data_IF_926690128609
#
_entry.id   IF_926690128609
#
_cell.length_a   1.000
_cell.length_b   1.000
_cell.length_c   1.000
_cell.angle_alpha   90.00
_cell.angle_beta   90.00
_cell.angle_gamma   90.00
#
_symmetry.space_group_name_H-M   'P 1'
#
loop_
_entity.id
_entity.type
_entity.pdbx_description
1 polymer ?
#
# COMPACT_ATOMS: atom_id res chain seq x y z
N UNK A 1 3.01 -8.69 6.72
CA UNK A 1 3.52 -7.74 7.58
C UNK A 1 3.77 -6.65 6.04
N UNK A 2 3.29 -6.57 5.02
CA UNK A 2 2.94 -5.90 4.14
C UNK A 2 1.87 -4.87 4.10
N UNK A 3 2.12 -3.58 4.21
CA UNK A 3 1.38 -2.82 4.41
C UNK A 3 1.70 -1.39 4.01
N UNK A 4 1.21 -0.80 2.86
CA UNK A 4 1.98 0.63 2.28
C UNK A 4 2.53 1.36 3.78
N UNK A 5 3.89 1.84 3.76
CA UNK A 5 4.55 2.20 4.97
C UNK A 5 4.78 3.91 4.07
N UNK A 6 4.16 4.60 4.79
CA UNK A 6 4.76 5.78 4.34
C UNK A 6 6.69 6.15 5.23
N UNK A 7 7.23 6.86 4.01
CA UNK A 7 8.52 7.44 3.73
C UNK A 7 8.61 8.55 4.48
N UNK A 8 9.32 8.90 6.10
CA UNK A 8 9.27 9.91 6.25
C UNK A 8 10.79 10.49 6.73
N UNK A 9 10.99 12.04 6.87
CA UNK A 9 12.63 12.28 7.27
C UNK A 9 12.05 13.64 7.60
N UNK A 10 13.22 14.11 8.58
CA UNK A 10 13.03 15.51 9.17
C UNK A 10 13.33 16.93 8.18
N UNK A 11 11.95 17.10 8.31
CA UNK A 11 11.84 18.51 6.65
C UNK A 11 13.45 19.58 7.01
N UNK A 12 13.92 19.59 7.97
CA UNK A 12 15.03 20.74 8.32
C UNK A 12 16.15 20.31 7.42
N UNK A 13 16.37 18.76 7.94
CA UNK A 13 17.58 17.74 7.20
C UNK A 13 17.57 17.96 5.43
N UNK A 14 16.02 17.40 5.44
CA UNK A 14 16.08 17.88 3.57
C UNK A 14 16.15 18.86 3.38
N UNK A 15 15.65 19.99 3.71
CA UNK A 15 15.73 20.67 2.48
C UNK A 15 17.04 22.05 3.66
N UNK A 16 18.17 21.81 4.13
CA UNK A 16 19.70 21.65 4.04
C UNK A 16 20.27 21.18 3.32
N UNK A 17 19.73 19.99 2.13
CA UNK A 17 20.70 19.85 1.25
C UNK A 17 20.71 20.62 0.16
N UNK A 18 21.81 20.34 -0.10
CA UNK A 18 22.44 21.33 -1.77
C UNK A 18 21.32 21.07 -2.95
N UNK A 19 20.57 21.63 -3.93
CA UNK A 19 19.47 21.08 -4.43
C UNK A 19 19.77 20.07 -4.95
N UNK A 20 20.93 19.53 -5.99
CA UNK A 20 21.10 18.33 -6.39
C UNK A 20 21.32 17.50 -5.72
N UNK A 21 21.96 17.32 -4.54
CA UNK A 21 22.03 15.84 -3.61
C UNK A 21 20.15 16.01 -3.20
N UNK A 22 19.28 16.73 -2.96
CA UNK A 22 18.12 16.51 -2.61
C UNK A 22 17.36 16.15 -3.49
N UNK A 23 17.76 16.09 -5.00
CA UNK A 23 17.17 15.65 -6.17
C UNK A 23 17.79 14.38 -6.49
N UNK A 24 18.96 13.99 -5.98
CA UNK A 24 19.41 12.38 -5.78
C UNK A 24 19.21 11.66 -4.90
N UNK A 25 18.93 12.19 -3.83
CA UNK A 25 18.00 11.55 -2.19
C UNK A 25 16.87 11.15 -3.05
N UNK A 26 15.59 12.21 -3.96
CA UNK A 26 14.43 12.17 -3.72
C UNK A 26 14.35 11.05 -5.22
N UNK A 27 15.18 11.04 -6.01
CA UNK A 27 15.40 9.82 -7.17
C UNK A 27 15.46 8.56 -6.76
N UNK A 28 16.57 8.09 -5.53
CA UNK A 28 16.95 7.23 -4.67
C UNK A 28 15.29 6.44 -3.97
N UNK A 29 15.43 7.61 -3.70
CA UNK A 29 13.72 7.25 -2.51
C UNK A 29 12.46 6.64 -3.51
N UNK A 30 12.09 7.24 -4.78
CA UNK A 30 11.42 6.98 -5.43
C UNK A 30 11.67 5.14 -6.62
N UNK A 31 13.15 5.09 -7.21
CA UNK A 31 13.76 3.74 -7.22
C UNK A 31 13.60 2.63 -6.19
N UNK A 32 13.74 2.83 -5.23
CA UNK A 32 13.83 1.83 -3.80
C UNK A 32 12.57 1.64 -3.71
N UNK A 33 11.62 2.63 -3.45
CA UNK A 33 9.83 2.19 -3.61
C UNK A 33 9.39 1.26 -4.66
N UNK A 34 9.84 2.05 -5.76
CA UNK A 34 9.17 1.19 -7.12
C UNK A 34 10.22 -0.19 -6.77
N UNK A 35 10.88 -0.50 -6.51
CA UNK A 35 11.50 -1.89 -6.02
C UNK A 35 10.88 -2.76 -5.23
N UNK A 36 10.96 -1.82 -4.22
CA UNK A 36 10.31 -2.53 -2.99
C UNK A 36 8.65 -3.41 -3.16
N UNK A 37 8.13 -2.49 -4.16
CA UNK A 37 6.78 -2.66 -4.70
C UNK A 37 6.82 -3.92 -5.47
N UNK A 38 7.77 -3.95 -6.75
CA UNK A 38 7.88 -5.37 -7.65
C UNK A 38 8.27 -6.73 -6.38
N UNK A 39 9.25 -6.21 -5.41
CA UNK A 39 9.86 -7.32 -4.47
C UNK A 39 8.55 -8.27 -3.91
N UNK A 40 8.03 -6.98 -3.15
CA UNK A 40 6.61 -7.65 -2.14
C UNK A 40 5.78 -8.38 -3.39
N UNK A 41 5.39 -7.97 -4.41
CA UNK A 41 4.52 -8.49 -5.07
C UNK A 41 5.30 -9.77 -5.12
N UNK A 42 6.51 -10.03 -6.07
CA UNK A 42 7.02 -11.41 -6.50
C UNK A 42 7.25 -12.43 -4.91
N UNK A 43 7.31 -11.36 -3.84
CA UNK A 43 7.36 -12.38 -2.36
C UNK A 43 5.70 -12.97 -2.30
N UNK A 44 4.78 -12.01 -2.03
CA UNK A 44 3.59 -12.50 -2.04
C UNK A 44 3.32 -13.83 -2.70
N UNK A 45 3.55 -13.95 -4.08
CA UNK A 45 2.86 -15.46 -4.76
C UNK A 45 4.08 -16.43 -4.41
N UNK A 46 5.60 -16.26 -4.23
CA UNK A 46 6.46 -17.19 -3.73
C UNK A 46 5.85 -17.49 -1.89
N UNK A 47 5.11 -16.55 -1.11
CA UNK A 47 4.31 -17.22 0.05
C UNK A 47 3.21 -17.86 -0.30
N UNK A 48 2.25 -17.53 -1.07
CA UNK A 48 1.04 -18.08 -1.12
C UNK A 48 1.63 -19.79 -1.70
N UNK A 49 2.69 -19.64 -2.87
CA UNK A 49 2.85 -20.99 -3.52
C UNK A 49 3.01 -21.71 -2.30
N UNK A 50 4.13 -21.50 -0.90
CA UNK A 50 5.00 -22.28 -0.55
C UNK A 50 3.46 -23.05 0.77
N UNK A 51 2.41 -22.14 0.94
CA UNK A 51 1.40 -22.15 2.10
C UNK A 51 0.51 -22.86 1.14
N UNK A 52 -0.29 -23.29 -0.62
CA UNK A 52 -0.43 -24.33 -1.05
C UNK A 52 0.38 -25.51 -1.34
N UNK A 53 1.61 -25.70 -0.92
CA UNK A 53 2.66 -26.87 -0.74
C UNK A 53 2.45 -27.57 0.45
N UNK A 54 2.13 -26.79 1.37
CA UNK A 54 1.62 -27.32 2.95
C UNK A 54 0.06 -27.28 3.04
N UNK A 55 -0.32 -27.97 1.68
CA UNK A 55 -2.25 -27.93 2.06
C UNK A 55 -2.85 -27.14 2.88
N UNK A 56 -2.56 -25.46 2.29
CA UNK A 56 -3.37 -24.48 2.98
C UNK A 56 -3.79 -23.95 1.89
N UNK A 57 -5.28 -24.19 1.46
CA UNK A 57 -6.34 -23.71 0.55
C UNK A 57 -6.53 -22.15 0.88
N UNK A 58 -6.25 -21.51 -0.42
CA UNK A 58 -6.28 -20.18 -0.57
C UNK A 58 -7.80 -20.14 -1.73
N UNK A 59 -8.79 -19.39 -0.91
CA UNK A 59 -10.13 -19.15 -1.87
C UNK A 59 -10.35 -17.76 -2.18
N UNK A 60 -10.02 -17.41 -3.52
CA UNK A 60 -10.43 -16.57 -4.15
C UNK A 60 -11.73 -15.96 -4.25
N UNK A 61 -12.01 -14.73 -3.85
CA UNK A 61 -13.67 -14.18 -4.45
C UNK A 61 -13.43 -14.06 -5.66
N UNK A 62 -14.91 -14.24 -6.26
CA UNK A 62 -15.73 -14.52 -7.39
C UNK A 62 -16.07 -12.99 -7.19
N UNK A 63 -16.87 -12.23 -8.72
CA UNK A 63 -17.32 -11.48 -8.67
C UNK A 63 -18.54 -11.27 -7.55
N UNK A 64 -19.34 -11.80 -7.58
CA UNK A 64 -20.37 -11.71 -6.75
C UNK A 64 -20.20 -12.51 -5.30
N UNK A 65 -19.43 -12.83 -4.92
CA UNK A 65 -18.76 -12.68 -3.33
C UNK A 65 -18.18 -11.66 -3.10
N UNK A 66 -17.18 -11.42 -4.22
CA UNK A 66 -16.92 -9.61 -3.91
C UNK A 66 -17.97 -8.60 -3.78
N UNK A 67 -18.99 -8.45 -4.55
CA UNK A 67 -20.06 -7.63 -4.22
C UNK A 67 -20.66 -7.80 -2.78
N UNK A 68 -20.77 -8.59 -2.42
CA UNK A 68 -21.65 -9.54 -1.26
C UNK A 68 -20.54 -8.49 -0.19
N UNK A 69 -19.86 -8.86 -0.11
CA UNK A 69 -18.48 -8.67 0.65
C UNK A 69 -18.32 -7.18 0.72
N UNK A 70 -18.35 -6.37 0.07
CA UNK A 70 -18.04 -4.50 0.06
C UNK A 70 -19.74 -4.19 0.45
N UNK A 71 -20.75 -4.65 -0.09
CA UNK A 71 -21.73 -4.95 1.02
C UNK A 71 -21.56 -4.92 1.95
N UNK A 72 -21.28 -6.10 2.87
CA UNK A 72 -21.62 -6.54 3.82
C UNK A 72 -20.44 -5.47 4.66
N UNK A 73 -19.19 -4.94 4.32
CA UNK A 73 -18.40 -4.32 4.82
C UNK A 73 -18.93 -2.63 4.45
N UNK A 74 -19.76 -2.15 4.21
CA UNK A 74 -20.24 -0.49 3.61
C UNK A 74 -20.23 -0.55 5.40
N UNK A 75 -20.93 -0.50 6.00
CA UNK A 75 -20.87 0.42 7.40
C UNK A 75 -19.96 0.32 8.42
N UNK A 76 -18.99 -0.53 8.10
CA UNK A 76 -17.52 -0.28 9.30
C UNK A 76 -16.70 0.42 8.22
N UNK A 77 -17.36 0.25 6.57
CA UNK A 77 -16.05 1.73 6.16
C UNK A 77 -17.02 2.99 6.27
N UNK A 78 -18.27 3.15 6.68
CA UNK A 78 -18.58 4.07 6.66
C UNK A 78 -18.54 5.07 8.12
N UNK A 79 -18.37 4.68 9.10
CA UNK A 79 -17.80 4.71 10.48
C UNK A 79 -16.45 5.20 9.96
N UNK A 80 -15.64 4.71 9.72
CA UNK A 80 -13.92 4.70 9.50
C UNK A 80 -13.94 6.42 8.59
N UNK A 81 -14.95 6.21 7.98
CA UNK A 81 -14.49 7.77 6.92
C UNK A 81 -15.08 9.13 7.59
N UNK A 82 -15.88 8.65 9.00
CA UNK A 82 -16.50 9.69 9.54
C UNK A 82 -15.95 10.53 10.13
N UNK A 83 -13.74 9.49 10.28
CA UNK A 83 -12.85 9.99 11.16
C UNK A 83 -11.43 10.78 10.03
N UNK A 84 -11.97 10.71 8.96
CA UNK A 84 -11.35 11.11 7.68
C UNK A 84 -11.73 12.43 7.10
N UNK A 85 -10.86 13.17 7.00
CA UNK A 85 -11.78 14.29 5.87
C UNK A 85 -12.02 13.70 4.78
N UNK A 86 -13.03 14.58 3.86
CA UNK A 86 -13.86 13.95 2.78
C UNK A 86 -12.51 14.51 1.76
N UNK A 87 -11.73 15.79 1.85
CA UNK A 87 -10.62 16.23 0.87
C UNK A 87 -9.44 14.82 0.68
N UNK A 88 -8.91 14.19 1.64
CA UNK A 88 -8.38 13.06 1.89
C UNK A 88 -8.49 11.92 0.93
N UNK A 89 -10.04 11.31 0.60
CA UNK A 89 -10.34 10.48 0.09
C UNK A 89 -10.32 11.09 -1.67
N UNK A 90 -11.00 12.38 -1.58
CA UNK A 90 -10.62 12.80 -3.28
C UNK A 90 -9.34 12.65 -3.74
N UNK A 91 -8.13 12.88 -2.77
CA UNK A 91 -6.68 13.19 -3.27
C UNK A 91 -6.50 11.24 -3.67
N UNK A 92 -7.24 10.49 -3.09
CA UNK A 92 -7.12 9.14 -3.44
C UNK A 92 -7.62 8.53 -4.32
N UNK A 93 -8.58 8.91 -4.96
CA UNK A 93 -9.83 8.58 -5.97
C UNK A 93 -8.71 9.13 -7.17
N UNK A 94 -8.45 10.23 -7.34
CA UNK A 94 -7.62 11.05 -8.67
C UNK A 94 -6.48 10.19 -9.09
#
# INVERSE_FOLDING_TARGET
LYGARGLWAHRATVDSLPPDLRLIVNRAVRAAIDLQRSEAAALERKLRTRMETRGIEFVDLDDDARSRFLEASAPAIEVAHQGVPEGLFELARS
#
